data_IF_090165129491
#
_entry.id   IF_090165129491
#
_cell.length_a   1.000
_cell.length_b   1.000
_cell.length_c   1.000
_cell.angle_alpha   90.00
_cell.angle_beta   90.00
_cell.angle_gamma   90.00
#
_symmetry.space_group_name_H-M   'P 1'
#
loop_
_entity.id
_entity.type
_entity.pdbx_description
1 polymer ?
#
# COMPACT_ATOMS: atom_id res chain seq x y z
N UNK A 1 -24.90 7.13 -2.59
CA UNK A 1 -24.24 7.92 -2.99
C UNK A 1 -22.76 6.79 -2.93
N UNK A 2 -21.85 6.46 -4.41
CA UNK A 2 -20.81 5.31 -4.13
C UNK A 2 -19.63 6.47 -3.04
N UNK A 3 -19.28 6.13 -2.47
CA UNK A 3 -17.71 6.41 -1.78
C UNK A 3 -17.33 6.09 -3.14
N UNK A 4 -16.52 6.35 -4.04
CA UNK A 4 -15.76 5.91 -5.60
C UNK A 4 -14.72 4.89 -4.22
N UNK A 5 -14.59 3.94 -3.89
CA UNK A 5 -13.34 3.04 -3.56
C UNK A 5 -12.17 2.80 -4.76
N UNK A 6 -12.24 3.62 -5.32
CA UNK A 6 -11.47 3.75 -6.17
C UNK A 6 -9.89 3.96 -5.66
N UNK A 7 -9.11 2.66 -4.84
CA UNK A 7 -8.49 2.58 -4.65
C UNK A 7 -7.03 1.72 -6.23
N UNK A 8 -6.74 2.26 -6.16
CA UNK A 8 -6.17 2.08 -7.91
C UNK A 8 -4.82 1.47 -8.02
N UNK A 9 -4.81 0.12 -8.43
CA UNK A 9 -3.24 -0.49 -8.02
C UNK A 9 -2.10 0.77 -7.66
N UNK A 10 -1.09 0.10 -6.77
CA UNK A 10 0.01 0.72 -7.06
C UNK A 10 0.77 1.26 -8.16
N UNK A 11 1.29 2.83 -8.24
CA UNK A 11 2.30 3.06 -9.15
C UNK A 11 3.51 2.76 -9.06
N UNK A 12 4.19 2.99 -10.58
CA UNK A 12 5.69 2.55 -10.24
C UNK A 12 6.39 2.96 -8.70
N UNK A 13 6.27 4.52 -8.75
CA UNK A 13 6.58 5.23 -7.30
C UNK A 13 6.67 4.42 -6.59
N UNK A 14 5.62 4.21 -6.00
CA UNK A 14 4.79 3.65 -4.34
C UNK A 14 5.66 1.86 -4.11
N UNK A 15 5.60 1.27 -5.68
CA UNK A 15 6.38 -0.40 -5.44
C UNK A 15 7.44 -0.13 -5.40
N UNK A 16 8.29 1.12 -6.23
CA UNK A 16 9.46 1.16 -5.58
C UNK A 16 10.06 1.84 -4.45
N UNK A 17 8.90 2.06 -3.85
CA UNK A 17 9.45 2.79 -2.16
C UNK A 17 9.26 1.79 -1.33
N UNK A 18 7.96 0.76 -1.68
CA UNK A 18 7.72 -0.64 -1.03
C UNK A 18 8.95 -1.88 -0.88
N UNK A 19 9.70 -1.35 -2.24
CA UNK A 19 10.72 -2.61 -2.23
C UNK A 19 11.76 -1.96 -1.17
N UNK A 20 11.82 -0.21 -1.56
CA UNK A 20 13.49 -0.26 -0.42
C UNK A 20 13.19 -0.32 1.00
N UNK A 21 11.96 0.37 1.56
CA UNK A 21 11.34 0.23 2.99
C UNK A 21 11.54 -1.06 3.23
N UNK A 22 10.79 -1.80 2.70
CA UNK A 22 9.49 -3.56 2.97
C UNK A 22 10.38 -4.52 2.27
N UNK A 23 11.08 -4.27 1.49
CA UNK A 23 11.24 -5.22 0.81
C UNK A 23 10.42 -6.59 -0.14
N UNK A 24 9.73 -5.24 -0.55
CA UNK A 24 8.36 -5.71 -1.66
C UNK A 24 7.14 -5.57 -0.54
N UNK A 25 5.71 -5.68 -1.63
CA UNK A 25 4.82 -5.63 -0.98
C UNK A 25 4.12 -6.52 -0.29
N UNK A 26 4.72 -8.00 -0.58
CA UNK A 26 4.40 -9.20 0.75
C UNK A 26 4.79 -8.92 1.80
N UNK A 27 6.16 -8.60 2.06
CA UNK A 27 6.66 -8.32 3.09
C UNK A 27 6.28 -7.31 4.13
N UNK A 28 5.36 -6.29 3.11
CA UNK A 28 4.78 -4.86 3.61
C UNK A 28 3.55 -6.04 4.24
N UNK A 29 2.91 -6.16 3.45
CA UNK A 29 1.32 -6.77 3.72
C UNK A 29 1.56 -7.79 5.21
N UNK A 30 2.64 -8.24 5.03
CA UNK A 30 2.44 -9.69 5.68
C UNK A 30 3.04 -8.63 7.29
N UNK A 31 4.18 -7.88 7.23
CA UNK A 31 4.04 -7.02 8.67
C UNK A 31 2.94 -6.15 9.18
N UNK A 32 2.25 -6.06 8.53
CA UNK A 32 0.48 -5.16 9.38
C UNK A 32 -0.11 -6.29 8.78
N UNK A 33 -0.07 -7.46 8.62
CA UNK A 33 -0.72 -8.75 9.04
C UNK A 33 -2.29 -8.66 8.07
N UNK A 34 -1.89 -8.11 7.18
CA UNK A 34 -2.92 -7.51 5.91
C UNK A 34 -2.32 -9.07 4.91
N UNK A 35 -3.40 -9.81 4.16
CA UNK A 35 -3.18 -10.57 2.89
C UNK A 35 -3.22 -9.83 1.91
N UNK A 36 -1.97 -10.55 0.68
CA UNK A 36 -1.85 -10.44 -0.51
C UNK A 36 -3.53 -11.07 -1.31
N UNK A 37 -4.08 -11.79 -0.54
CA UNK A 37 -4.75 -13.32 -1.10
C UNK A 37 -6.39 -12.00 -1.31
N UNK A 38 -6.27 -11.55 -0.66
CA UNK A 38 -7.57 -10.38 0.01
C UNK A 38 -7.51 -8.92 -0.56
N UNK A 39 -8.06 -8.43 -1.58
CA UNK A 39 -8.39 -7.39 -2.30
C UNK A 39 -8.88 -6.33 -0.94
N UNK A 40 -9.68 -6.38 -0.04
CA UNK A 40 -9.53 -5.45 0.86
C UNK A 40 -8.55 -5.32 2.18
N UNK A 41 -7.64 -6.17 2.47
CA UNK A 41 -6.27 -6.14 2.73
C UNK A 41 -5.43 -5.18 1.94
N UNK A 42 -4.99 -5.70 0.35
CA UNK A 42 -4.24 -4.56 -0.30
C UNK A 42 -4.68 -3.04 -0.66
N UNK A 43 -6.09 -3.41 -0.44
CA UNK A 43 -6.61 -1.83 -0.54
C UNK A 43 -6.12 -1.08 0.49
N UNK A 44 -6.45 -1.64 1.90
CA UNK A 44 -5.53 -0.87 3.45
C UNK A 44 -4.35 -0.91 3.01
N UNK A 45 -3.39 -1.64 2.74
CA UNK A 45 -1.80 -1.75 2.33
C UNK A 45 -1.51 -0.28 1.63
N UNK A 46 -2.45 -0.09 0.45
CA UNK A 46 -2.34 1.13 -0.11
C UNK A 46 -2.43 2.40 0.40
N UNK A 47 -3.40 2.29 0.85
CA UNK A 47 -3.54 3.60 1.78
C UNK A 47 -2.01 3.50 2.62
N UNK A 48 -1.98 2.97 3.42
CA UNK A 48 -1.03 3.45 4.36
C UNK A 48 0.40 3.37 3.63
N UNK A 49 0.64 2.87 2.50
CA UNK A 49 1.88 3.48 1.82
C UNK A 49 2.02 4.55 1.66
N UNK A 50 0.45 5.22 0.92
CA UNK A 50 0.14 6.14 0.52
C UNK A 50 0.62 7.49 1.49
N UNK A 51 0.18 6.94 2.81
CA UNK A 51 0.30 7.80 4.23
C UNK A 51 1.94 7.65 4.72
N UNK A 52 2.43 7.05 4.12
CA UNK A 52 3.64 6.63 5.05
C UNK A 52 4.65 7.63 4.19
N UNK A 53 4.35 6.95 3.17
CA UNK A 53 4.81 8.51 1.66
C UNK A 53 4.82 9.75 1.97
N UNK A 54 3.77 9.93 2.16
CA UNK A 54 3.44 12.04 2.67
C UNK A 54 4.06 12.41 3.91
N UNK A 55 3.77 11.32 4.56
CA UNK A 55 4.90 11.64 5.69
C UNK A 55 5.90 11.58 5.95
N UNK A 56 6.71 10.95 5.02
CA UNK A 56 8.09 11.57 4.84
C UNK A 56 8.80 12.36 3.82
N UNK A 57 7.53 12.84 3.47
CA UNK A 57 7.68 14.43 2.47
C UNK A 57 7.84 15.34 3.02
N UNK A 58 6.95 15.26 4.44
CA UNK A 58 7.41 16.61 5.27
C UNK A 58 8.52 16.05 5.86
#
# INVERSE_FOLDING_TARGET
MPFETSNPPYTSEEKHWLRVHFDGEFKFLRMYNLSIYNEDDRAEGRRIVRALMEHERY
#
